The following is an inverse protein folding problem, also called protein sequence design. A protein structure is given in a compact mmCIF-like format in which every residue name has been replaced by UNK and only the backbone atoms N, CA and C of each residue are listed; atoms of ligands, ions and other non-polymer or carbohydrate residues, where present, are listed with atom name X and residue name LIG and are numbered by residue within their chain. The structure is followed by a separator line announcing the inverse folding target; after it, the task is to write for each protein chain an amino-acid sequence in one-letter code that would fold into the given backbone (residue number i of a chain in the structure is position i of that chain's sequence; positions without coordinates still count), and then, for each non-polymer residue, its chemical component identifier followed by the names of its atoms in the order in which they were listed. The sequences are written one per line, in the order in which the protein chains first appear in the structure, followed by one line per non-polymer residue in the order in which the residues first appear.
data_IF_192638037041
#
_entry.id   IF_192638037041
#
_cell.length_a   1.000
_cell.length_b   1.000
_cell.length_c   1.000
_cell.angle_alpha   90.00
_cell.angle_beta   90.00
_cell.angle_gamma   90.00
#
_symmetry.space_group_name_H-M   'P 1'
#
loop_
_entity.id
_entity.type
_entity.pdbx_description
1 polymer ?
#
# COMPACT_ATOMS: atom_id res chain seq x y z
N UNK A 1 14.60 -16.93 0.44
CA UNK A 1 13.42 -15.70 -0.30
C UNK A 1 13.20 -16.55 -1.75
N UNK A 2 14.08 -16.33 -2.80
CA UNK A 2 13.41 -16.75 -3.83
C UNK A 2 12.43 -18.18 -4.34
N UNK A 3 12.52 -18.97 -3.54
CA UNK A 3 11.84 -20.51 -3.37
C UNK A 3 10.57 -20.08 -3.00
N UNK A 4 10.45 -19.01 -1.95
CA UNK A 4 9.26 -19.23 -1.07
C UNK A 4 8.24 -17.71 -2.50
N UNK A 5 8.32 -16.99 -3.44
CA UNK A 5 8.10 -16.28 -4.11
C UNK A 5 8.04 -17.16 -5.65
N UNK A 6 8.27 -18.20 -5.80
CA UNK A 6 8.39 -19.15 -6.46
C UNK A 6 7.24 -19.99 -6.15
N UNK A 7 7.05 -20.34 -4.90
CA UNK A 7 5.65 -21.00 -4.17
C UNK A 7 4.60 -19.95 -4.29
N UNK A 8 4.44 -18.94 -4.28
CA UNK A 8 3.59 -17.95 -3.92
C UNK A 8 3.29 -17.95 -5.55
N UNK A 9 4.37 -17.63 -6.67
CA UNK A 9 3.52 -17.99 -7.91
C UNK A 9 3.09 -19.18 -8.38
N UNK A 10 3.26 -20.10 -8.01
CA UNK A 10 2.46 -21.37 -8.19
C UNK A 10 1.30 -21.71 -7.62
N UNK A 11 0.81 -20.36 -6.40
CA UNK A 11 -0.18 -20.43 -6.17
C UNK A 11 -1.21 -19.00 -6.66
N UNK A 12 -0.87 -18.32 -7.70
CA UNK A 12 -0.97 -17.00 -7.83
C UNK A 12 -1.97 -17.48 -8.60
N UNK A 13 -2.75 -16.28 -8.31
CA UNK A 13 -4.23 -16.83 -9.61
C UNK A 13 -3.64 -16.04 -10.95
N UNK A 14 -4.47 -16.41 -11.49
CA UNK A 14 -3.92 -15.92 -12.87
C UNK A 14 -4.19 -14.47 -13.38
N UNK A 15 -3.43 -13.59 -13.03
CA UNK A 15 -4.48 -12.44 -13.21
C UNK A 15 -3.69 -11.55 -14.41
N UNK A 16 -4.49 -10.10 -14.72
CA UNK A 16 -4.37 -8.87 -15.34
C UNK A 16 -2.88 -8.21 -15.13
N UNK A 17 -2.46 -8.39 -13.79
CA UNK A 17 -1.61 -7.65 -13.36
C UNK A 17 -0.13 -8.08 -13.54
N UNK A 18 0.63 -6.54 -14.41
CA UNK A 18 1.82 -7.18 -15.18
C UNK A 18 2.62 -7.48 -14.34
N UNK A 19 3.60 -9.08 -15.11
CA UNK A 19 4.62 -9.39 -14.09
C UNK A 19 5.86 -8.54 -13.98
N UNK A 20 6.05 -7.00 -14.43
CA UNK A 20 6.89 -6.10 -13.73
C UNK A 20 6.34 -5.50 -12.51
N UNK A 21 5.10 -5.46 -12.76
CA UNK A 21 4.28 -4.37 -11.46
C UNK A 21 4.84 -4.84 -10.32
N UNK A 22 5.22 -3.29 -9.77
CA UNK A 22 5.61 -3.43 -8.18
C UNK A 22 4.19 -3.70 -7.01
N UNK A 23 3.97 -5.24 -7.14
CA UNK A 23 2.76 -4.86 -6.42
C UNK A 23 3.15 -4.12 -4.26
N UNK A 24 2.40 -4.06 -3.97
CA UNK A 24 2.27 -3.24 -2.66
C UNK A 24 1.17 -3.83 -1.56
N UNK A 25 0.98 -4.93 -1.07
CA UNK A 25 -0.11 -4.35 0.35
C UNK A 25 0.35 -3.11 1.51
N UNK A 26 -0.52 -2.67 1.87
CA UNK A 26 -0.68 -1.28 2.96
C UNK A 26 -1.51 -2.74 3.71
N UNK A 27 -1.02 -2.56 4.79
CA UNK A 27 -1.53 -3.70 5.92
C UNK A 27 -2.00 -2.61 7.49
N UNK A 28 -2.98 -3.05 7.88
CA UNK A 28 -2.94 -2.76 9.50
C UNK A 28 -3.17 -3.66 10.69
N UNK A 29 -2.61 -3.54 11.85
CA UNK A 29 -3.45 -4.33 13.17
C UNK A 29 -4.78 -4.50 13.28
N UNK A 30 -5.07 -3.36 13.04
CA UNK A 30 -6.62 -2.57 13.09
C UNK A 30 -6.99 -1.41 12.63
N UNK A 31 -8.79 -1.37 12.30
CA UNK A 31 -8.95 -0.22 12.29
C UNK A 31 -8.78 1.00 12.56
N UNK A 32 -9.31 2.06 11.62
CA UNK A 32 -8.94 2.83 12.10
C UNK A 32 -7.51 3.93 12.30
N UNK A 33 -6.07 3.36 11.79
CA UNK A 33 -5.18 4.28 12.08
C UNK A 33 -5.02 4.95 10.64
N UNK A 34 -5.71 4.98 9.84
CA UNK A 34 -5.39 5.90 8.55
C UNK A 34 -4.82 5.48 7.39
N UNK A 35 -4.49 4.03 7.48
CA UNK A 35 -4.01 3.06 6.30
C UNK A 35 -4.50 3.40 4.60
N UNK A 36 -5.83 3.46 4.54
CA UNK A 36 -6.65 3.86 3.50
C UNK A 36 -5.66 5.57 2.99
N UNK A 37 -6.15 6.64 4.10
CA UNK A 37 -5.41 7.85 3.52
C UNK A 37 -3.91 7.53 3.23
N UNK A 38 -2.71 6.97 3.86
CA UNK A 38 -1.53 6.35 3.36
C UNK A 38 -1.45 5.85 1.86
N UNK A 39 -2.14 4.73 1.83
CA UNK A 39 -2.62 4.37 0.38
C UNK A 39 -2.64 5.17 -0.77
N UNK A 40 -3.09 6.35 -0.03
CA UNK A 40 -4.18 7.19 -1.31
C UNK A 40 -2.75 8.03 -1.95
N UNK A 41 -2.30 8.45 -0.12
CA UNK A 41 -1.31 9.43 -0.95
C UNK A 41 -0.15 8.76 -1.52
N UNK A 42 0.26 7.44 -0.90
CA UNK A 42 1.66 6.61 -1.58
C UNK A 42 0.97 6.57 -3.19
N UNK A 43 0.10 6.16 -3.28
CA UNK A 43 -0.28 5.65 -4.95
C UNK A 43 -0.27 6.92 -5.89
N UNK A 44 -0.88 8.21 -5.19
CA UNK A 44 -1.05 9.60 -5.77
C UNK A 44 1.01 9.92 -5.53
N UNK A 45 1.37 9.99 -4.83
CA UNK A 45 3.03 10.42 -5.01
C UNK A 45 3.34 9.53 -5.95
N UNK A 46 3.58 8.43 -6.29
CA UNK A 46 4.20 7.58 -7.21
C UNK A 46 3.74 8.09 -8.39
N UNK A 47 2.79 8.16 -8.45
CA UNK A 47 1.92 8.82 -9.89
C UNK A 47 2.66 9.38 -10.90
N UNK A 48 2.35 10.88 -9.66
CA UNK A 48 3.27 12.36 -9.82
C UNK A 48 4.35 12.25 -10.24
N UNK A 49 5.28 11.21 -10.10
CA UNK A 49 6.59 10.68 -10.57
C UNK A 49 6.52 10.29 -11.67
N UNK A 50 6.09 10.18 -12.68
CA UNK A 50 5.43 9.68 -13.78
C UNK A 50 5.20 8.16 -14.49
N UNK A 51 4.93 7.50 -13.08
CA UNK A 51 4.36 6.34 -13.21
C UNK A 51 2.98 5.61 -13.54
N UNK A 52 2.68 4.66 -13.64
CA UNK A 52 1.49 4.32 -13.75
C UNK A 52 1.24 3.60 -12.52
N UNK A 53 0.40 3.40 -11.91
CA UNK A 53 -0.13 3.20 -10.57
C UNK A 53 -1.46 2.61 -10.68
N UNK A 54 -1.21 1.59 -10.23
CA UNK A 54 -2.92 0.94 -9.74
C UNK A 54 -3.30 1.04 -8.37
N UNK A 55 -4.70 1.37 -7.70
CA UNK A 55 -4.65 1.60 -6.48
C UNK A 55 -6.15 -0.03 -6.25
N UNK A 56 -5.77 -0.54 -5.79
CA UNK A 56 -7.09 -1.51 -5.24
C UNK A 56 -7.41 -1.20 -3.64
N UNK A 57 -8.48 -0.88 -3.33
CA UNK A 57 -8.87 -0.93 -2.37
C UNK A 57 -10.28 -2.37 -2.08
N UNK A 58 -9.17 -2.80 -1.24
CA UNK A 58 -10.04 -4.15 -1.00
C UNK A 58 -10.51 -4.07 0.41
N UNK A 59 -11.06 -3.14 1.39
CA UNK A 59 -11.52 -2.79 2.42
C UNK A 59 -12.91 -2.93 2.14
N UNK A 60 -13.94 -4.19 2.37
CA UNK A 60 -15.25 -3.85 2.16
C UNK A 60 -15.70 -3.05 3.04
N UNK A 61 -15.86 -2.94 4.47
CA UNK A 61 -16.46 -2.42 5.32
C UNK A 61 -16.16 -1.16 5.82
N UNK A 62 -14.75 -0.88 5.49
CA UNK A 62 -14.24 0.70 5.44
C UNK A 62 -13.82 1.40 4.56
N UNK A 63 -13.95 0.69 3.45
CA UNK A 63 -13.94 1.53 1.80
C UNK A 63 -13.59 3.10 1.61
N UNK A 64 -12.76 3.94 2.08
CA UNK A 64 -12.51 4.95 1.95
C UNK A 64 -12.16 5.67 0.77
N UNK A 65 -11.42 4.39 -0.06
CA UNK A 65 -11.06 5.44 -1.33
C UNK A 65 -10.72 6.34 -2.74
N UNK A 66 -12.51 5.47 -2.93
CA UNK A 66 -13.59 6.74 -3.72
C UNK A 66 -13.69 8.48 -2.97
N UNK A 67 -14.14 8.29 -1.72
CA UNK A 67 -14.53 9.58 -1.36
C UNK A 67 -13.30 9.97 -1.06
N UNK A 68 -12.05 9.73 -0.69
CA UNK A 68 -11.13 10.65 -0.73
C UNK A 68 -10.10 10.73 -2.33
N UNK A 69 -10.45 10.46 -2.96
CA UNK A 69 -10.29 10.48 -4.35
C UNK A 69 -11.68 11.23 -4.86
N UNK A 70 -12.44 11.54 -4.22
CA UNK A 70 -13.75 12.39 -5.38
C UNK A 70 -14.36 11.43 -6.24
N UNK A 71 -14.09 10.08 -6.12
CA UNK A 71 -14.47 9.32 -7.64
C UNK A 71 -15.89 8.44 -7.09
N UNK A 72 -16.83 8.83 -7.49
CA UNK A 72 -18.31 8.09 -7.55
C UNK A 72 -18.27 7.19 -9.06
N UNK A 73 -19.54 6.55 -8.95
CA UNK A 73 -20.25 5.74 -9.67
C UNK A 73 -19.70 4.50 -10.10
N UNK A 74 -20.66 3.94 -10.47
CA UNK A 74 -20.36 1.84 -11.12
C UNK A 74 -19.18 1.48 -11.34
N UNK A 75 -18.67 0.85 -11.14
CA UNK A 75 -17.45 -0.20 -12.06
C UNK A 75 -18.02 -0.75 -13.26
N UNK A 76 -17.47 -0.24 -14.37
CA UNK A 76 -18.12 -0.42 -15.77
C UNK A 76 -17.17 -1.54 -16.13
N UNK A 77 -17.79 -2.87 -16.69
CA UNK A 77 -17.38 -3.59 -17.16
C UNK A 77 -17.34 -4.00 -18.60
N UNK A 78 -16.22 -4.23 -19.59
CA UNK A 78 -16.04 -4.31 -21.20
C UNK A 78 -15.67 -5.45 -21.27
N UNK A 79 -16.51 -6.59 -22.20
CA UNK A 79 -15.98 -8.00 -22.54
C UNK A 79 -15.46 -8.49 -21.41
N UNK A 80 -16.23 -8.84 -20.51
CA UNK A 80 -15.88 -9.77 -19.15
C UNK A 80 -14.99 -9.20 -18.14
N UNK A 81 -14.30 -7.85 -18.63
CA UNK A 81 -13.60 -7.57 -17.55
C UNK A 81 -13.77 -6.62 -16.98
N UNK A 82 -13.58 -5.94 -15.61
CA UNK A 82 -13.93 -4.94 -15.04
C UNK A 82 -12.96 -3.19 -15.44
N UNK A 83 -13.35 -2.05 -15.96
CA UNK A 83 -12.53 -1.00 -16.53
C UNK A 83 -11.70 -0.53 -15.39
N UNK A 84 -10.78 -0.16 -14.50
CA UNK A 84 -10.56 1.25 -13.51
C UNK A 84 -10.93 2.04 -13.60
N UNK A 85 -11.49 3.34 -12.93
CA UNK A 85 -11.11 4.32 -12.74
C UNK A 85 -9.86 5.17 -13.10
N UNK A 86 -9.68 5.53 -14.07
CA UNK A 86 -8.27 6.40 -14.41
C UNK A 86 -8.53 7.70 -13.80
N UNK A 87 -7.84 8.62 -13.37
CA UNK A 87 -7.15 10.08 -13.10
C UNK A 87 -5.49 9.62 -13.82
N UNK A 88 -5.60 11.22 -14.59
CA UNK A 88 -4.24 11.62 -14.47
C UNK A 88 -3.82 12.74 -13.22
N UNK A 89 -2.34 12.38 -13.10
CA UNK A 89 -1.86 12.53 -11.53
C UNK A 89 -0.68 13.53 -12.00
N UNK A 90 -0.07 14.61 -12.14
CA UNK A 90 0.90 14.95 -12.67
C UNK A 90 1.54 14.64 -14.18
N UNK A 91 2.71 14.21 -14.02
CA UNK A 91 2.87 13.35 -15.45
C UNK A 91 2.84 11.90 -15.44
N UNK A 92 2.19 10.95 -14.46
CA UNK A 92 1.11 9.63 -14.43
C UNK A 92 -0.21 9.19 -14.56
N UNK A 93 -0.64 8.19 -14.30
CA UNK A 93 -1.27 7.70 -14.38
C UNK A 93 -2.04 7.01 -12.80
N UNK A 94 -3.21 7.30 -12.45
CA UNK A 94 -3.72 6.69 -11.07
C UNK A 94 -5.01 5.80 -11.86
N UNK A 95 -4.68 4.38 -11.96
CA UNK A 95 -5.75 3.45 -11.73
C UNK A 95 -6.36 2.85 -10.82
N UNK A 96 -8.06 2.92 -10.48
CA UNK A 96 -7.89 2.93 -9.24
C UNK A 96 -9.38 1.75 -9.55
N UNK A 97 -9.44 0.47 -8.48
CA UNK A 97 -10.75 -0.02 -8.52
C UNK A 97 -10.90 -0.12 -6.60
N UNK A 98 -12.47 0.06 -6.11
CA UNK A 98 -12.32 -0.19 -4.51
C UNK A 98 -14.01 -1.31 -4.39
N UNK A 99 -13.75 -1.96 -3.26
CA UNK A 99 -15.01 -2.64 -3.23
C UNK A 99 -16.35 -1.59 -2.62
N UNK A 100 -15.63 -0.12 -2.42
CA UNK A 100 -16.72 0.99 -2.62
C UNK A 100 -17.82 1.35 -4.03
N UNK A 101 -17.01 0.94 -5.00
CA UNK A 101 -18.06 1.03 -6.02
C UNK A 101 -19.02 -0.03 -6.88
N UNK A 102 -18.54 -1.53 -6.01
CA UNK A 102 -19.88 -2.31 -6.27
C UNK A 102 -20.90 -2.29 -4.94
N UNK A 103 -20.55 -1.86 -3.67
CA UNK A 103 -21.95 -1.36 -3.15
C UNK A 103 -22.39 -0.42 -3.70
N UNK A 104 -23.94 -1.21 -3.87
CA UNK A 104 -24.85 0.34 -4.29
C UNK A 104 -25.30 1.06 -2.93
N UNK A 105 -26.11 2.23 -3.08
CA UNK A 105 -25.76 2.87 -1.96
C UNK A 105 -26.90 2.45 -1.12
N UNK A 106 -27.94 1.58 -1.50
CA UNK A 106 -28.95 1.43 -0.99
C UNK A 106 -28.62 -0.32 -0.12
N UNK A 107 -28.21 -1.17 -0.29
CA UNK A 107 -28.28 -2.60 -0.07
C UNK A 107 -27.36 -2.81 0.67
N UNK A 108 -27.43 -2.94 2.34
CA UNK A 108 -27.09 -3.66 3.04
C UNK A 108 -26.13 -4.99 3.03
N UNK A 109 -25.91 -5.42 1.80
CA UNK A 109 -25.49 -6.61 1.57
C UNK A 109 -24.62 -6.96 2.80
N UNK A 110 -25.21 -8.37 3.00
CA UNK A 110 -24.71 -9.09 4.80
C UNK A 110 -23.50 -9.82 3.55
N UNK A 111 -22.53 -9.35 3.27
CA UNK A 111 -21.18 -10.21 2.92
C UNK A 111 -20.74 -11.59 3.56
N UNK A 112 -20.75 -12.45 3.13
CA UNK A 112 -20.72 -13.70 3.64
C UNK A 112 -18.68 -13.58 3.65
N UNK A 113 -18.02 -14.45 4.50
CA UNK A 113 -16.65 -14.29 3.99
C UNK A 113 -16.21 -15.28 2.38
N UNK A 114 -17.05 -15.92 2.42
CA UNK A 114 -16.35 -16.91 1.18
C UNK A 114 -17.05 -15.70 0.14
N UNK A 115 -17.68 -15.08 0.35
CA UNK A 115 -18.05 -13.60 -0.86
C UNK A 115 -17.32 -12.90 -1.16
N UNK A 116 -16.92 -12.34 0.22
CA UNK A 116 -15.91 -11.39 0.31
C UNK A 116 -14.15 -11.51 -0.24
N UNK A 117 -14.67 -13.16 -0.25
CA UNK A 117 -12.51 -13.48 -1.14
C UNK A 117 -13.14 -13.93 -2.31
N UNK A 118 -13.84 -14.36 -2.91
CA UNK A 118 -14.73 -14.19 -3.73
C UNK A 118 -14.45 -12.58 -4.86
N UNK A 119 -14.75 -11.67 -4.07
CA UNK A 119 -14.95 -10.58 -4.95
C UNK A 119 -13.69 -9.46 -4.71
N UNK A 120 -12.73 -10.29 -3.97
CA UNK A 120 -11.95 -9.14 -4.24
C UNK A 120 -10.55 -10.28 -5.16
N UNK A 121 -10.87 -11.93 -5.00
CA UNK A 121 -10.28 -12.41 -6.76
C UNK A 121 -10.39 -11.62 -7.91
N UNK A 122 -11.57 -11.49 -7.70
CA UNK A 122 -12.54 -11.13 -9.33
C UNK A 122 -11.53 -9.82 -9.59
N UNK A 123 -11.59 -8.91 -8.40
CA UNK A 123 -10.60 -7.44 -8.80
C UNK A 123 -9.14 -8.29 -8.79
N UNK A 124 -8.91 -9.17 -8.68
CA UNK A 124 -7.28 -9.49 -9.06
C UNK A 124 -7.50 -9.86 -10.31
N UNK A 125 -8.31 -10.65 -10.98
CA UNK A 125 -8.48 -11.77 -12.09
C UNK A 125 -9.26 -10.52 -12.92
N UNK A 126 -9.79 -10.06 -13.08
CA UNK A 126 -11.07 -9.67 -13.42
C UNK A 126 -10.58 -7.90 -14.19
N UNK A 127 -10.07 -7.26 -12.79
CA UNK A 127 -9.68 -5.76 -13.33
C UNK A 127 -8.97 -6.10 -14.99
N UNK A 128 -8.76 -4.97 -15.44
CA UNK A 128 -8.13 -4.50 -16.98
C UNK A 128 -7.09 -3.61 -16.77
N UNK A 129 -6.18 -4.13 -16.05
CA UNK A 129 -4.94 -3.01 -15.27
C UNK A 129 -4.66 -2.42 -16.43
N UNK A 130 -3.96 -3.14 -17.70
CA UNK A 130 -3.17 -2.56 -18.71
C UNK A 130 -1.32 -2.59 -18.14
N UNK A 131 -1.23 -1.67 -18.48
CA UNK A 131 0.15 -1.18 -17.98
C UNK A 131 0.37 -0.69 -16.81
N UNK A 132 1.51 -1.11 -15.70
CA UNK A 132 1.12 -1.19 -14.49
C UNK A 132 2.64 -1.00 -14.22
N UNK A 133 3.44 0.27 -13.27
CA UNK A 133 4.98 0.27 -12.74
C UNK A 133 4.45 -0.25 -11.42
N UNK A 134 3.14 0.14 -10.07
CA UNK A 134 2.93 -0.37 -9.08
C UNK A 134 1.85 -0.68 -8.93
N UNK A 135 1.26 -1.61 -7.97
CA UNK A 135 -0.12 -1.64 -7.93
C UNK A 135 0.01 -1.56 -6.36
N UNK A 136 -0.48 -0.70 -5.63
CA UNK A 136 -0.84 -0.31 -4.20
C UNK A 136 -2.29 -1.25 -3.58
N UNK A 137 -2.33 -2.08 -2.56
CA UNK A 137 -3.34 -3.18 -2.67
C UNK A 137 -3.43 -2.09 -0.90
N UNK A 138 -4.69 -1.72 -0.92
CA UNK A 138 -5.11 -1.34 0.81
C UNK A 138 -6.31 -2.34 1.08
N UNK A 139 -5.27 -3.30 1.84
CA UNK A 139 -6.02 -4.16 2.56
C UNK A 139 -6.99 -3.84 4.04
N UNK A 140 -7.98 -4.82 3.87
CA UNK A 140 -8.84 -5.00 5.16
C UNK A 140 -8.13 -4.68 6.80
N UNK A 141 -8.21 -4.22 7.70
CA UNK A 141 -7.71 -4.52 8.78
C UNK A 141 -7.70 -5.11 9.41
N UNK A 142 -6.54 -5.91 10.22
CA UNK A 142 -6.38 -6.91 11.14
C UNK A 142 -5.50 -7.63 10.59
N UNK A 143 -5.96 -9.19 11.23
CA UNK A 143 -5.20 -10.66 10.51
C UNK A 143 -6.21 -11.92 10.04
N UNK A 144 -7.75 -11.35 9.72
CA UNK A 144 -8.49 -12.03 9.10
C UNK A 144 -8.49 -12.69 8.07
N UNK A 145 -9.07 -13.97 7.82
CA UNK A 145 -8.94 -14.52 6.31
C UNK A 145 -9.02 -14.12 5.23
N UNK A 146 -9.65 -13.02 4.82
CA UNK A 146 -9.72 -12.44 3.62
C UNK A 146 -8.19 -11.84 3.43
N UNK A 147 -7.19 -11.20 4.49
CA UNK A 147 -6.07 -10.65 4.14
C UNK A 147 -5.26 -11.31 3.92
N UNK A 148 -5.39 -12.66 4.99
CA UNK A 148 -4.58 -13.83 4.24
C UNK A 148 -4.50 -13.98 3.06
N UNK A 149 -5.91 -14.80 2.99
CA UNK A 149 -6.15 -15.18 0.94
C UNK A 149 -5.76 -14.05 0.32
N UNK A 150 -5.54 -12.49 0.30
CA UNK A 150 -5.27 -11.74 -0.60
C UNK A 150 -3.68 -12.08 -0.74
N UNK A 151 -3.03 -11.90 0.77
CA UNK A 151 -1.46 -11.53 0.85
C UNK A 151 -0.83 -12.91 0.17
N UNK A 152 -1.70 -14.36 -0.05
CA UNK A 152 -1.51 -15.48 -0.55
C UNK A 152 -1.62 -15.19 -2.28
N UNK A 153 -2.59 -14.50 -2.59
CA UNK A 153 -2.92 -15.55 -3.91
C UNK A 153 -2.15 -13.72 -4.64
N UNK A 154 -1.67 -13.10 -4.37
CA UNK A 154 -1.01 -12.33 -5.07
C UNK A 154 0.88 -11.97 -4.87
N UNK A 155 1.35 -11.82 -6.09
CA UNK A 155 2.76 -11.73 -6.12
C UNK A 155 3.63 -10.71 -5.53
N UNK A 156 3.42 -10.36 -4.20
CA UNK A 156 3.96 -9.33 -3.73
C UNK A 156 4.72 -8.86 -3.83
N UNK A 157 5.20 -7.71 -4.06
CA UNK A 157 6.73 -7.09 -3.62
C UNK A 157 7.65 -6.59 -2.40
N UNK A 158 6.05 -6.62 -1.55
CA UNK A 158 6.44 -6.65 0.01
C UNK A 158 4.89 -5.79 0.51
N UNK A 159 5.36 -5.94 2.06
CA UNK A 159 4.23 -5.15 2.73
C UNK A 159 4.27 -3.89 3.32
N UNK A 160 3.88 -2.89 3.91
CA UNK A 160 3.97 -1.80 4.55
C UNK A 160 3.18 -1.70 5.96
N UNK A 161 3.75 -1.67 6.32
CA UNK A 161 2.59 -2.12 8.00
C UNK A 161 2.50 -0.40 8.70
N UNK A 162 1.24 -0.18 8.52
CA UNK A 162 0.74 1.17 9.10
C UNK A 162 0.14 0.88 10.47
N UNK A 163 0.86 1.55 11.11
CA UNK A 163 0.27 2.02 12.57
C UNK A 163 0.26 3.73 13.31
N UNK A 164 -0.34 3.33 14.92
CA UNK A 164 0.17 4.94 15.49
C UNK A 164 0.82 4.78 16.58
N UNK A 165 1.12 5.90 17.38
CA UNK A 165 2.06 5.85 18.26
C UNK A 165 1.15 5.29 19.57
N UNK A 166 -0.05 5.17 19.80
CA UNK A 166 -0.50 4.40 20.71
C UNK A 166 -0.61 2.81 20.77
N UNK A 167 -0.85 2.27 19.59
CA UNK A 167 -1.22 0.97 19.03
C UNK A 167 0.26 -0.10 19.39
N UNK A 168 1.40 0.60 19.38
CA UNK A 168 2.68 -0.08 19.22
C UNK A 168 2.83 -1.29 20.33
N UNK A 169 2.03 -0.71 21.69
CA UNK A 169 1.95 -2.22 22.79
C UNK A 169 0.99 -3.11 22.60
N UNK A 170 0.19 -2.61 21.54
CA UNK A 170 -1.28 -3.77 21.00
C UNK A 170 -0.67 -5.19 20.71
N UNK A 171 -1.32 -6.43 21.11
CA UNK A 171 -0.61 -7.31 20.30
C UNK A 171 -1.42 -7.43 18.35
N UNK A 172 -2.18 -6.65 18.14
CA UNK A 172 -3.11 -6.78 16.85
C UNK A 172 -1.69 -6.34 16.00
N UNK A 173 -1.25 -5.25 15.77
CA UNK A 173 0.13 -4.88 15.21
C UNK A 173 1.28 -5.91 14.83
N UNK A 174 1.84 -6.36 15.66
CA UNK A 174 2.40 -7.54 16.18
C UNK A 174 2.18 -8.90 15.38
N UNK A 175 0.25 -9.25 15.82
CA UNK A 175 0.08 -10.06 14.73
C UNK A 175 -0.21 -10.05 13.37
N UNK A 176 -0.42 -8.53 12.83
CA UNK A 176 -0.21 -8.49 11.61
C UNK A 176 1.33 -8.46 11.09
N UNK A 177 2.43 -8.03 11.71
CA UNK A 177 3.65 -8.99 11.02
C UNK A 177 4.11 -10.13 11.22
N UNK A 178 3.51 -10.72 12.30
CA UNK A 178 3.61 -12.21 12.51
C UNK A 178 3.42 -12.98 11.34
N UNK A 179 1.58 -12.39 10.39
CA UNK A 179 1.14 -13.10 9.47
C UNK A 179 1.91 -13.09 8.27
N UNK A 180 2.54 -11.95 7.91
CA UNK A 180 3.40 -11.80 6.48
C UNK A 180 4.77 -12.53 6.66
N UNK A 181 5.11 -12.59 8.17
CA UNK A 181 6.17 -13.43 8.43
C UNK A 181 5.73 -15.16 8.11
N UNK A 182 5.01 -15.83 9.14
CA UNK A 182 4.54 -17.09 7.97
C UNK A 182 4.19 -17.38 7.20
N UNK A 183 3.61 -16.07 6.52
CA UNK A 183 3.54 -16.36 4.54
C UNK A 183 4.66 -16.12 4.29
N UNK A 184 6.07 -15.84 4.90
CA UNK A 184 6.73 -15.68 3.95
C UNK A 184 7.04 -14.70 2.91
N UNK A 185 6.56 -13.57 3.55
CA UNK A 185 5.96 -12.37 2.78
C UNK A 185 6.63 -11.45 3.19
N UNK A 186 7.65 -10.61 2.50
CA UNK A 186 8.48 -9.51 2.57
C UNK A 186 8.23 -8.54 3.06
N UNK A 187 8.23 -8.23 4.66
CA UNK A 187 7.83 -7.10 4.93
C UNK A 187 8.48 -5.73 4.74
N UNK A 188 8.57 -4.67 4.09
CA UNK A 188 9.26 -3.61 3.87
C UNK A 188 9.70 -2.70 5.02
N UNK A 189 8.79 -2.13 5.79
CA UNK A 189 8.97 -1.32 7.27
C UNK A 189 7.27 -1.16 7.76
N UNK A 190 7.46 0.05 8.67
CA UNK A 190 6.16 0.37 9.74
C UNK A 190 6.61 2.03 9.32
N UNK A 191 5.32 2.33 8.94
CA UNK A 191 4.91 3.90 8.75
C UNK A 191 4.19 4.20 10.42
N UNK A 192 4.49 5.16 10.91
CA UNK A 192 4.05 5.65 12.13
C UNK A 192 3.13 6.63 11.44
N UNK A 193 1.74 6.63 11.40
CA UNK A 193 0.57 7.50 11.22
C UNK A 193 -0.07 8.43 12.62
N UNK A 194 -0.31 9.82 12.19
CA UNK A 194 -1.03 10.67 13.38
C UNK A 194 0.02 10.75 14.24
N UNK A 195 1.66 10.57 13.90
CA UNK A 195 2.70 11.29 14.40
C UNK A 195 2.70 12.54 15.09
N UNK A 196 2.01 13.21 16.27
CA UNK A 196 1.83 14.38 16.81
C UNK A 196 1.37 14.96 15.89
N UNK A 197 1.13 16.27 16.24
CA UNK A 197 0.68 17.65 15.14
C UNK A 197 1.47 18.72 15.10
N UNK A 198 1.55 19.44 14.09
CA UNK A 198 3.07 20.41 13.77
C UNK A 198 1.31 21.99 13.67
N UNK A 199 1.46 22.15 14.76
CA UNK A 199 0.59 23.98 14.87
C UNK A 199 0.41 24.87 13.78
N UNK A 200 0.00 24.98 12.94
CA UNK A 200 -0.04 25.81 11.61
C UNK A 200 0.26 27.24 11.78
N UNK A 201 -0.09 27.66 12.86
CA UNK A 201 0.46 29.28 13.40
C UNK A 201 1.78 29.57 13.81
N UNK A 202 2.26 28.41 14.94
CA UNK A 202 3.86 28.71 15.60
C UNK A 202 4.51 27.54 15.35
N UNK A 203 4.64 26.56 14.02
CA UNK A 203 5.36 25.47 13.71
C UNK A 203 5.95 24.32 15.14
N UNK A 204 5.31 24.42 16.53
CA UNK A 204 5.41 23.90 17.48
C UNK A 204 4.46 22.64 17.36
N UNK A 205 5.33 21.38 17.80
CA UNK A 205 5.22 19.84 17.64
C UNK A 205 4.35 19.73 18.85
N UNK A 206 3.22 18.99 18.77
CA UNK A 206 2.47 18.42 20.08
C UNK A 206 2.54 17.36 19.51
N UNK A 207 2.58 16.16 20.62
CA UNK A 207 2.20 14.98 20.82
C UNK A 207 0.95 14.46 20.77
N UNK A 208 0.18 14.57 20.16
CA UNK A 208 -1.26 14.95 20.80
C UNK A 208 -1.35 12.92 20.93
N UNK A 209 -1.17 12.74 20.67
CA UNK A 209 -1.50 11.16 21.01
C UNK A 209 0.05 9.89 21.25
N UNK A 210 0.62 11.06 21.40
CA UNK A 210 2.59 10.55 21.51
C UNK A 210 3.08 10.45 20.49
N UNK A 211 4.41 9.71 20.17
CA UNK A 211 5.39 9.85 19.52
C UNK A 211 6.50 8.71 19.54
N UNK A 212 6.75 8.09 18.51
CA UNK A 212 7.65 7.05 18.55
C UNK A 212 7.65 5.46 18.70
N UNK A 213 6.29 5.18 19.06
CA UNK A 213 5.92 3.76 18.84
C UNK A 213 6.19 3.06 17.83
N UNK A 214 5.93 3.33 16.44
CA UNK A 214 5.60 2.81 15.27
C UNK A 214 7.70 2.44 14.81
N UNK A 215 8.61 3.42 15.58
CA UNK A 215 9.84 3.41 15.88
C UNK A 215 10.58 2.17 16.46
N UNK A 216 9.80 2.42 17.63
CA UNK A 216 10.48 1.58 18.78
C UNK A 216 9.23 -0.15 18.30
N UNK A 217 7.93 -0.23 17.46
CA UNK A 217 7.64 -1.85 16.74
C UNK A 217 8.35 -1.85 15.51
N UNK A 218 9.14 -1.09 15.04
CA UNK A 218 9.78 -1.61 13.59
C UNK A 218 11.30 -2.38 14.64
N UNK A 219 12.19 -1.83 15.29
CA UNK A 219 13.06 -1.93 16.37
C UNK A 219 13.29 -3.44 17.18
N UNK A 220 12.02 -3.19 17.59
CA UNK A 220 11.55 -4.89 18.34
C UNK A 220 11.54 -5.93 17.34
N UNK A 221 11.28 -5.79 16.05
CA UNK A 221 10.92 -6.71 15.60
C UNK A 221 11.83 -6.72 14.28
N UNK A 222 13.30 -6.24 14.26
CA UNK A 222 14.06 -5.86 12.97
C UNK A 222 13.44 -5.60 11.63
N UNK A 223 12.44 -4.54 11.91
CA UNK A 223 11.88 -3.85 10.55
C UNK A 223 12.63 -2.71 10.15
N UNK A 224 12.41 -2.12 9.31
CA UNK A 224 12.79 -0.46 9.24
C UNK A 224 11.73 0.18 9.41
N UNK A 225 12.07 1.47 10.05
CA UNK A 225 11.21 2.32 10.25
C UNK A 225 11.42 3.21 8.66
N UNK A 226 9.84 3.75 7.87
CA UNK A 226 9.73 4.14 6.93
C UNK A 226 9.47 5.85 7.00
N UNK A 227 9.23 5.97 8.29
CA UNK A 227 8.73 7.01 8.30
C UNK A 227 7.45 7.42 9.42
N UNK A 228 7.75 8.54 9.88
CA UNK A 228 5.85 9.61 10.81
C UNK A 228 5.29 10.50 9.99
N UNK A 229 3.97 10.14 10.43
CA UNK A 229 3.47 11.13 9.09
C UNK A 229 2.55 12.28 10.45
N UNK A 230 3.15 13.11 10.81
CA UNK A 230 1.71 13.92 12.02
C UNK A 230 0.18 14.05 10.91
N UNK A 231 -0.20 14.36 12.42
CA UNK A 231 -1.42 14.57 11.79
C UNK A 231 -1.90 16.02 11.44
N UNK A 232 -2.50 15.68 10.22
CA UNK A 232 -2.99 17.29 9.76
C UNK A 232 -4.54 17.15 8.98
N UNK A 233 -5.12 18.27 9.18
CA UNK A 233 -7.03 18.26 8.80
C UNK A 233 -6.99 17.99 7.40
N UNK A 234 -5.92 18.52 6.50
CA UNK A 234 -5.74 17.94 5.16
C UNK A 234 -5.68 16.82 5.21
N UNK A 235 -5.22 15.91 5.13
CA UNK A 235 -4.95 14.43 5.05
C UNK A 235 -6.17 13.43 5.12
N UNK A 236 -7.08 14.30 6.09
CA UNK A 236 -8.49 13.50 6.93
C UNK A 236 -9.34 13.55 5.58
N UNK A 237 -9.35 15.18 5.61
CA UNK A 237 -10.32 15.49 4.45
C UNK A 237 -10.20 15.53 3.21
N UNK A 238 -9.48 15.12 2.60
CA UNK A 238 -9.45 14.49 1.00
C UNK A 238 -9.55 15.96 0.42
N UNK A 239 -8.97 17.06 1.08
CA UNK A 239 -8.92 18.74 0.73
C UNK A 239 -10.74 18.96 0.73
N UNK A 240 -11.28 18.68 1.22
CA UNK A 240 -12.55 18.77 1.57
C UNK A 240 -13.35 18.35 0.05
N UNK A 241 -13.13 18.20 -1.22
CA UNK A 241 -13.50 18.15 -2.43
C UNK A 241 -12.91 16.41 -3.00
N UNK A 242 -12.48 15.76 -2.44
CA UNK A 242 -11.70 14.01 -2.56
C UNK A 242 -10.59 14.76 -3.39
N UNK A 243 -9.94 15.32 -3.22
CA UNK A 243 -8.83 15.54 -3.41
C UNK A 243 -7.38 15.24 -2.50
N UNK A 244 -6.45 14.58 -2.52
CA UNK A 244 -5.79 14.14 -1.39
C UNK A 244 -4.70 14.43 -1.39
N UNK A 245 -4.16 14.90 -0.21
CA UNK A 245 -2.70 16.02 -0.48
C UNK A 245 -2.09 16.14 -1.27
N UNK A 246 -1.50 15.00 -1.82
CA UNK A 246 -0.65 14.35 -2.95
C UNK A 246 -1.14 14.73 -3.92
N UNK A 247 -2.18 15.32 -4.41
CA UNK A 247 -2.40 15.88 -5.59
C UNK A 247 -2.94 17.17 -5.57
N UNK A 248 -3.74 17.71 -4.32
CA UNK A 248 -3.71 19.34 -3.99
C UNK A 248 -2.64 19.96 -3.30
N UNK A 249 -1.67 19.58 -2.60
CA UNK A 249 -1.05 20.66 -1.94
C UNK A 249 0.66 19.24 -1.58
N UNK A 250 1.01 19.03 -2.67
CA UNK A 250 2.46 18.16 -2.68
C UNK A 250 3.51 19.08 -2.39
N UNK A 251 4.04 20.48 -2.56
CA UNK A 251 4.82 21.28 -2.23
C UNK A 251 4.23 21.66 -1.00
N UNK A 252 3.29 21.58 0.49
CA UNK A 252 3.55 21.83 1.63
C UNK A 252 4.47 20.96 2.30
N UNK A 253 4.92 21.31 3.85
CA UNK A 253 5.65 20.72 4.55
C UNK A 253 4.94 19.58 4.65
N UNK A 254 3.65 18.76 4.27
CA UNK A 254 2.84 17.51 5.01
C UNK A 254 3.03 16.72 3.43
N UNK A 255 3.20 17.35 2.91
CA UNK A 255 3.45 17.12 1.30
C UNK A 255 4.97 16.49 0.93
N UNK A 256 6.08 16.91 1.51
CA UNK A 256 7.29 16.95 1.98
C UNK A 256 7.53 15.44 2.81
N UNK A 257 6.76 15.37 3.66
CA UNK A 257 6.82 14.45 4.56
C UNK A 257 5.75 13.12 3.83
N UNK A 258 5.09 13.37 3.17
CA UNK A 258 4.83 11.82 2.33
C UNK A 258 5.18 11.54 1.22
N UNK A 259 6.08 12.29 0.45
CA UNK A 259 7.39 12.10 -0.23
C UNK A 259 8.58 11.47 0.02
N UNK A 260 8.90 11.97 1.47
CA UNK A 260 9.86 10.81 1.71
C UNK A 260 9.70 9.51 1.91
N UNK A 261 8.45 9.40 2.54
CA UNK A 261 7.69 8.52 3.26
C UNK A 261 7.74 7.32 1.84
N UNK A 262 7.09 8.05 1.07
CA UNK A 262 6.92 7.39 -0.67
C UNK A 262 8.13 6.94 -0.92
N UNK A 263 9.37 8.01 -0.97
CA UNK A 263 10.54 7.54 -1.39
C UNK A 263 11.21 6.53 -0.93
N UNK A 264 11.40 6.26 0.57
CA UNK A 264 11.20 5.05 1.66
C UNK A 264 10.72 3.75 1.04
N UNK A 265 9.75 3.67 0.88
CA UNK A 265 9.14 2.82 -0.03
C UNK A 265 9.09 2.05 -1.02
N UNK A 266 9.89 2.92 -1.69
CA UNK A 266 10.35 3.03 -3.28
C UNK A 266 11.71 2.49 -3.22
N UNK A 267 12.44 2.82 -2.38
CA UNK A 267 13.61 2.71 -2.69
C UNK A 267 13.65 1.03 -1.30
N UNK A 268 13.01 0.74 -0.69
CA UNK A 268 12.73 -0.56 -0.14
C UNK A 268 12.17 -2.00 -0.94
N UNK A 269 11.46 -1.15 -1.94
CA UNK A 269 10.61 -1.66 -2.97
C UNK A 269 11.75 -2.28 -4.04
N UNK A 270 13.09 -1.50 -4.19
CA UNK A 270 13.90 -1.82 -5.10
C UNK A 270 14.87 -2.43 -4.34
N UNK A 271 15.32 -2.62 -3.54
CA UNK A 271 16.18 -2.88 -2.83
C UNK A 271 15.96 -4.41 -2.90
N UNK A 272 14.37 -5.21 -2.33
CA UNK A 272 14.07 -6.54 -2.32
C UNK A 272 13.74 -7.21 -3.62
N UNK A 273 13.24 -6.31 -4.64
CA UNK A 273 13.43 -6.71 -5.67
C UNK A 273 14.69 -6.86 -6.87
N UNK A 274 15.99 -6.13 -6.46
CA UNK A 274 16.85 -6.33 -6.55
C UNK A 274 17.55 -8.03 -5.91
N UNK A 275 17.58 -7.87 -4.82
CA UNK A 275 17.85 -9.41 -3.81
C UNK A 275 16.82 -10.25 -4.49
N UNK A 276 15.98 -10.49 -5.30
CA UNK A 276 15.16 -11.28 -5.20
C UNK A 276 15.96 -11.70 -6.68
N UNK A 277 16.20 -10.64 -7.76
CA UNK A 277 16.77 -11.12 -9.11
C UNK A 277 17.82 -11.82 -9.10
N UNK A 278 18.98 -10.94 -8.16
CA UNK A 278 20.30 -12.09 -7.61
C UNK A 278 21.32 -10.82 -8.01
N UNK A 279 21.37 -9.47 -8.53
CA UNK A 279 22.06 -8.33 -8.71
C UNK A 279 22.46 -9.22 -10.10
N UNK A 280 23.20 -7.71 -10.98
CA UNK A 280 23.95 -8.58 -11.85
C UNK A 280 25.07 -9.56 -11.50
N UNK A 281 25.24 -10.53 -12.59
CA UNK A 281 26.24 -11.35 -12.41
C UNK A 281 27.44 -10.04 -12.64
N UNK A 282 28.12 -9.64 -11.77
CA UNK A 282 29.63 -9.07 -12.14
C UNK A 282 30.43 -9.92 -13.16
N UNK A 283 30.89 -9.78 -14.11
CA UNK A 283 31.59 -10.18 -15.47
C UNK A 283 32.67 -10.86 -14.36
N UNK A 284 32.94 -12.09 -14.27
CA UNK A 284 34.17 -12.53 -13.78
C UNK A 284 35.22 -11.31 -14.27
N UNK A 285 36.00 -11.42 -13.19
CA UNK A 285 37.12 -10.13 -13.06
C UNK A 285 38.09 -11.06 -13.91
N UNK A 286 38.85 -10.60 -15.35
CA UNK A 286 39.72 -11.00 -15.98
C UNK A 286 40.80 -11.35 -15.55
N UNK A 287 41.35 -13.02 -15.08
CA UNK A 287 42.45 -13.44 -14.78
C UNK A 287 43.72 -13.02 -15.35
N UNK A 288 44.25 -12.00 -14.31
CA UNK A 288 45.39 -11.04 -14.89
C UNK A 288 46.20 -12.26 -14.56
N UNK A 289 47.24 -12.45 -15.78
CA UNK A 289 48.21 -13.68 -15.53
C UNK A 289 49.62 -13.08 -15.08
N UNK A 290 49.23 -13.42 -13.03
CA UNK A 290 51.12 -12.93 -12.74
C UNK A 290 51.76 -13.72 -13.56
N UNK A 291 52.76 -12.95 -14.36
CA UNK A 291 53.98 -13.37 -15.25
C UNK A 291 55.14 -13.01 -13.83
N UNK A 292 55.49 -14.72 -13.26
CA UNK A 292 56.45 -14.79 -12.79
C UNK A 292 58.07 -14.51 -13.55
#
# INVERSE_FOLDING_TARGET
MARARLKAQERAVTTDIPARAKVLAIASGKGGVGKSSISVNLAVALARRGLVVGLLDADVWGHSVPRLLGMDGPVQARAGKMIPFERVVGAGLLKVISMGFLSGEDEAIMWRGLMLNRAVQHFLEDVRWGALDYLVIDLPPGTGDVQISLAQSIPLAGAVIVTTPQDVSIADVSRGIQMFTQLRLPVLGVVENMSGFICPHCGERTDVFGSGGGRELAERNGLRFLGEIPLDPRVRVGGGDGQPLMAADPASPMGRVFRAVAEQIAAEVSKENYAASGGPQMPSAPRIPIRG
#
